data_IF_713107625325
#
_entry.id   IF_713107625325
#
_cell.length_a   1.000
_cell.length_b   1.000
_cell.length_c   1.000
_cell.angle_alpha   90.00
_cell.angle_beta   90.00
_cell.angle_gamma   90.00
#
_symmetry.space_group_name_H-M   'P 1'
#
loop_
_entity.id
_entity.type
_entity.pdbx_description
1 polymer ?
#
# COMPACT_ATOMS: atom_id res chain seq x y z
N UNK A 1 -42.80 1.27 -80.54
CA UNK A 1 -41.74 2.51 -80.07
C UNK A 1 -41.90 2.01 -78.53
N UNK A 2 -40.34 2.34 -78.23
CA UNK A 2 -39.60 2.29 -77.12
C UNK A 2 -39.47 0.60 -76.56
N UNK A 3 -38.78 -0.50 -76.32
CA UNK A 3 -38.16 -0.85 -75.11
C UNK A 3 -37.62 -0.09 -74.27
N UNK A 4 -38.22 -0.18 -73.01
CA UNK A 4 -37.19 0.46 -71.79
C UNK A 4 -36.90 -0.76 -70.91
N UNK A 5 -35.36 -1.14 -70.59
CA UNK A 5 -34.90 -1.76 -70.30
C UNK A 5 -35.16 -1.49 -68.60
N UNK A 6 -35.06 -2.19 -67.57
CA UNK A 6 -35.48 -2.38 -66.43
C UNK A 6 -33.34 -2.22 -66.03
N UNK A 7 -33.11 -1.21 -65.00
CA UNK A 7 -31.85 -1.45 -64.97
C UNK A 7 -32.17 -0.84 -63.05
N UNK A 8 -31.42 -2.26 -62.41
CA UNK A 8 -31.50 -2.53 -60.89
C UNK A 8 -30.29 -1.92 -60.82
N UNK A 9 -30.07 -0.60 -59.59
CA UNK A 9 -29.05 0.08 -59.05
C UNK A 9 -28.77 -0.97 -57.86
N UNK A 10 -28.50 -1.45 -57.35
CA UNK A 10 -27.89 -2.06 -56.23
C UNK A 10 -26.95 -1.20 -55.68
N UNK A 11 -27.77 -0.47 -54.63
CA UNK A 11 -26.85 0.10 -53.21
C UNK A 11 -25.85 -0.22 -52.50
N UNK A 12 -24.74 -0.04 -52.35
CA UNK A 12 -24.10 -0.10 -51.42
C UNK A 12 -23.90 0.01 -50.51
N UNK A 13 -24.85 -0.32 -49.40
CA UNK A 13 -24.68 -0.13 -47.33
C UNK A 13 -23.62 -0.49 -46.85
N UNK A 14 -22.59 0.01 -46.70
CA UNK A 14 -21.89 0.45 -45.66
C UNK A 14 -21.35 -0.81 -44.78
N UNK A 15 -19.98 -1.01 -44.73
CA UNK A 15 -19.04 -2.23 -43.87
C UNK A 15 -19.26 -1.05 -42.67
N UNK A 16 -19.46 -1.05 -41.79
CA UNK A 16 -18.87 -0.34 -40.78
C UNK A 16 -19.39 -1.53 -39.12
N UNK A 17 -18.52 -2.69 -39.29
CA UNK A 17 -18.60 -3.39 -38.23
C UNK A 17 -17.34 -4.42 -38.08
N UNK A 18 -16.36 -3.88 -37.29
CA UNK A 18 -15.33 -4.59 -36.20
C UNK A 18 -14.19 -3.63 -35.82
N UNK A 19 -14.50 -3.08 -34.64
CA UNK A 19 -13.65 -2.61 -33.80
C UNK A 19 -14.12 -2.27 -32.23
N UNK A 20 -14.16 -4.20 -31.99
CA UNK A 20 -14.81 -3.86 -30.19
C UNK A 20 -14.01 -4.78 -29.33
N UNK A 21 -12.98 -6.02 -30.50
CA UNK A 21 -12.58 -7.05 -30.05
C UNK A 21 -11.14 -7.00 -29.44
N UNK A 22 -10.07 -5.37 -29.38
CA UNK A 22 -8.95 -5.29 -28.84
C UNK A 22 -8.83 -5.41 -27.53
N UNK A 23 -9.81 -4.54 -26.59
CA UNK A 23 -9.69 -4.63 -25.33
C UNK A 23 -9.97 -6.44 -24.80
N UNK A 24 -10.86 -7.17 -25.29
CA UNK A 24 -11.27 -8.26 -24.78
C UNK A 24 -10.12 -9.99 -24.95
N UNK A 25 -9.04 -9.17 -26.15
CA UNK A 25 -8.43 -10.24 -26.09
C UNK A 25 -6.85 -9.63 -25.55
N UNK A 26 -6.82 -9.18 -24.76
CA UNK A 26 -5.37 -8.44 -23.85
C UNK A 26 -5.77 -9.22 -22.46
N UNK A 27 -7.06 -8.95 -22.12
CA UNK A 27 -7.71 -9.82 -20.68
C UNK A 27 -6.92 -11.52 -20.54
N UNK A 28 -7.84 -12.02 -22.07
CA UNK A 28 -7.30 -13.05 -22.00
C UNK A 28 -5.86 -14.01 -22.06
N UNK A 29 -4.79 -13.00 -22.05
CA UNK A 29 -3.71 -13.31 -22.45
C UNK A 29 -2.69 -12.80 -21.21
N UNK A 30 -3.22 -12.32 -19.83
CA UNK A 30 -2.86 -12.11 -19.08
C UNK A 30 -2.61 -12.54 -18.00
N UNK A 31 -1.31 -13.29 -17.59
CA UNK A 31 -0.65 -14.41 -16.51
C UNK A 31 -1.37 -14.72 -15.19
N UNK A 32 -1.24 -12.60 -15.25
CA UNK A 32 -1.85 -12.57 -13.58
C UNK A 32 -3.34 -12.21 -13.25
N UNK A 33 -4.36 -12.70 -14.97
CA UNK A 33 -5.98 -13.20 -14.27
C UNK A 33 -6.10 -14.36 -14.62
N UNK A 34 -4.99 -15.45 -14.69
CA UNK A 34 -5.68 -17.01 -14.66
C UNK A 34 -4.74 -17.44 -13.09
N UNK A 35 -5.01 -18.58 -13.21
CA UNK A 35 -3.99 -19.65 -12.18
C UNK A 35 -3.22 -20.22 -12.53
N UNK A 36 -2.38 -20.03 -11.74
CA UNK A 36 -0.83 -20.76 -12.59
C UNK A 36 -1.06 -21.87 -12.17
N UNK A 37 -0.70 -23.51 -13.08
CA UNK A 37 -0.26 -24.32 -13.12
C UNK A 37 1.14 -24.86 -12.32
N UNK A 38 2.15 -23.50 -12.18
CA UNK A 38 2.74 -23.98 -10.95
C UNK A 38 2.67 -25.14 -9.83
N UNK A 39 3.56 -25.69 -9.04
CA UNK A 39 3.15 -26.50 -7.82
C UNK A 39 2.47 -25.08 -6.88
N UNK A 40 1.69 -25.72 -6.16
CA UNK A 40 0.49 -24.73 -5.23
C UNK A 40 0.51 -23.35 -5.60
N UNK A 41 -0.49 -23.34 -7.23
CA UNK A 41 -0.53 -21.94 -7.88
C UNK A 41 0.95 -21.04 -7.58
N UNK A 42 1.81 -21.52 -7.74
CA UNK A 42 3.02 -20.87 -7.53
C UNK A 42 3.22 -19.03 -8.89
N UNK A 43 3.54 -18.29 -8.76
CA UNK A 43 3.47 -16.93 -9.15
C UNK A 43 4.20 -17.50 -10.38
N UNK A 44 4.03 -17.58 -12.11
CA UNK A 44 5.10 -18.22 -13.01
C UNK A 44 6.08 -16.63 -13.34
N UNK A 45 6.53 -16.30 -12.78
CA UNK A 45 7.87 -14.99 -13.01
C UNK A 45 7.99 -14.98 -14.13
N UNK A 46 8.32 -15.84 -15.06
CA UNK A 46 8.90 -16.58 -16.37
C UNK A 46 7.68 -15.53 -17.74
N UNK A 47 6.32 -15.96 -17.19
CA UNK A 47 5.75 -15.10 -18.31
C UNK A 47 5.46 -13.89 -17.55
N UNK A 48 5.66 -13.36 -16.34
CA UNK A 48 4.24 -11.99 -16.03
C UNK A 48 6.10 -10.85 -16.51
N UNK A 49 5.16 -9.74 -16.60
CA UNK A 49 6.11 -8.85 -17.53
C UNK A 49 5.42 -7.41 -16.58
N UNK A 50 5.95 -6.35 -17.30
CA UNK A 50 5.99 -4.77 -15.91
C UNK A 50 4.50 -4.34 -16.72
N UNK A 51 3.98 -5.33 -18.12
CA UNK A 51 3.05 -4.18 -18.76
C UNK A 51 1.59 -4.95 -18.26
N UNK A 52 1.93 -5.75 -17.52
CA UNK A 52 0.56 -6.69 -17.10
C UNK A 52 -0.05 -6.43 -15.90
N UNK A 53 0.60 -5.55 -15.20
CA UNK A 53 -0.09 -4.94 -13.68
C UNK A 53 -0.75 -4.34 -13.89
N UNK A 54 -0.64 -3.29 -14.56
CA UNK A 54 -1.66 -2.35 -14.42
C UNK A 54 -3.16 -2.43 -15.41
N UNK A 55 -2.97 -3.23 -16.08
CA UNK A 55 -4.40 -3.54 -17.20
C UNK A 55 -4.85 -4.87 -15.42
N UNK A 56 -3.90 -5.65 -15.37
CA UNK A 56 -4.35 -6.81 -13.93
C UNK A 56 -5.24 -6.07 -12.99
N UNK A 57 -4.95 -5.08 -12.62
CA UNK A 57 -5.21 -4.15 -11.22
C UNK A 57 -6.64 -3.38 -11.25
N UNK A 58 -6.71 -2.76 -12.80
CA UNK A 58 -8.34 -2.43 -13.52
C UNK A 58 -8.95 -3.54 -13.19
N UNK A 59 -8.68 -4.93 -14.15
CA UNK A 59 -9.89 -5.71 -14.21
C UNK A 59 -10.11 -6.43 -12.98
N UNK A 60 -9.68 -6.66 -11.97
CA UNK A 60 -9.31 -7.18 -10.30
C UNK A 60 -10.82 -6.28 -9.93
N UNK A 61 -9.96 -5.04 -9.94
CA UNK A 61 -10.12 -4.10 -9.31
C UNK A 61 -12.24 -3.88 -9.57
N UNK A 62 -12.20 -3.84 -10.55
CA UNK A 62 -14.05 -4.33 -11.95
C UNK A 62 -14.69 -5.34 -11.36
N UNK A 63 -13.66 -6.49 -10.89
CA UNK A 63 -14.35 -7.95 -10.56
C UNK A 63 -14.77 -8.06 -9.23
N UNK A 64 -13.62 -7.12 -8.45
CA UNK A 64 -14.08 -6.74 -6.99
C UNK A 64 -15.39 -6.13 -6.69
N UNK A 65 -15.45 -4.66 -7.57
CA UNK A 65 -16.68 -3.70 -7.63
C UNK A 65 -17.99 -4.54 -8.31
N UNK A 66 -17.86 -5.36 -8.95
CA UNK A 66 -19.42 -6.52 -9.44
C UNK A 66 -19.42 -7.14 -8.30
N UNK A 67 -18.32 -8.04 -7.56
CA UNK A 67 -18.82 -8.51 -6.46
C UNK A 67 -19.20 -8.01 -5.64
N UNK A 68 -19.15 -6.92 -5.13
CA UNK A 68 -19.50 -6.25 -3.87
C UNK A 68 -20.76 -5.49 -4.24
N UNK A 69 -21.11 -5.53 -5.77
CA UNK A 69 -22.05 -4.97 -6.16
C UNK A 69 -23.48 -5.91 -5.78
N UNK A 70 -23.11 -7.28 -6.47
CA UNK A 70 -24.31 -8.44 -6.13
C UNK A 70 -24.48 -8.70 -4.52
N UNK A 71 -23.66 -8.86 -3.83
CA UNK A 71 -23.85 -8.43 -2.32
C UNK A 71 -24.95 -7.59 -2.06
N UNK A 72 -24.61 -6.02 -2.67
CA UNK A 72 -25.74 -5.09 -2.21
C UNK A 72 -27.06 -5.27 -2.50
N UNK A 73 -27.46 -5.76 -3.77
CA UNK A 73 -27.95 -6.09 -4.56
C UNK A 73 -28.72 -7.22 -4.47
N UNK A 74 -28.32 -8.08 -3.66
CA UNK A 74 -28.95 -9.31 -3.11
C UNK A 74 -30.02 -8.89 -2.17
N UNK A 75 -31.76 -9.33 -2.79
CA UNK A 75 -32.94 -9.00 -2.08
C UNK A 75 -33.55 -9.49 -1.04
N UNK A 76 -32.48 -11.10 -0.78
CA UNK A 76 -33.10 -11.76 0.29
C UNK A 76 -32.08 -11.35 1.51
N UNK A 77 -33.10 -12.14 2.23
CA UNK A 77 -32.52 -11.13 3.64
C UNK A 77 -31.23 -11.96 4.21
N UNK A 78 -30.28 -10.54 4.59
CA UNK A 78 -28.80 -10.81 4.86
C UNK A 78 -28.27 -11.86 6.02
N UNK A 79 -27.86 -12.98 5.16
CA UNK A 79 -26.92 -14.34 6.10
C UNK A 79 -25.38 -14.24 5.60
N UNK A 80 -24.81 -15.49 6.53
CA UNK A 80 -23.31 -15.50 6.67
C UNK A 80 -23.26 -15.91 5.22
N UNK A 81 -23.92 -16.86 4.12
CA UNK A 81 -23.48 -17.06 3.08
C UNK A 81 -23.67 -16.38 2.15
N UNK A 82 -24.67 -14.98 2.59
CA UNK A 82 -25.37 -14.54 1.26
C UNK A 82 -24.70 -13.08 1.22
N UNK A 83 -23.92 -12.91 1.80
CA UNK A 83 -23.02 -11.80 2.96
C UNK A 83 -21.79 -11.53 3.21
N UNK A 84 -21.44 -12.61 3.97
CA UNK A 84 -19.92 -12.43 4.68
C UNK A 84 -19.32 -13.26 4.00
N UNK A 85 -19.48 -14.38 3.53
CA UNK A 85 -18.64 -15.07 2.61
C UNK A 85 -18.01 -14.96 1.33
N UNK A 86 -19.12 -14.62 0.82
CA UNK A 86 -19.19 -13.70 -0.80
C UNK A 86 -18.34 -12.25 -0.76
N UNK A 87 -18.72 -11.39 0.67
CA UNK A 87 -17.43 -10.37 1.17
C UNK A 87 -16.11 -10.88 1.42
N UNK A 88 -15.77 -11.96 1.74
CA UNK A 88 -14.34 -12.56 2.02
C UNK A 88 -13.84 -12.72 0.76
N UNK A 89 -14.46 -13.23 -0.79
CA UNK A 89 -14.18 -14.10 -1.53
C UNK A 89 -14.21 -13.09 -2.45
N UNK A 90 -14.84 -11.75 -2.22
CA UNK A 90 -14.91 -10.98 -3.09
C UNK A 90 -13.56 -9.87 -3.86
N UNK A 91 -12.65 -9.99 -3.04
CA UNK A 91 -11.37 -9.80 -3.59
C UNK A 91 -10.24 -10.68 -4.11
N UNK A 92 -10.58 -12.12 -3.82
CA UNK A 92 -9.09 -13.02 -4.15
C UNK A 92 -9.10 -13.02 -5.46
N UNK A 93 -8.96 -12.07 -6.93
CA UNK A 93 -8.15 -12.14 -8.18
C UNK A 93 -7.20 -10.51 -7.59
N UNK A 94 -7.70 -9.52 -6.92
CA UNK A 94 -7.09 -8.44 -6.10
C UNK A 94 -6.03 -8.69 -5.55
N UNK A 95 -6.38 -9.57 -4.67
CA UNK A 95 -5.49 -9.74 -3.29
C UNK A 95 -3.71 -10.60 -4.62
N UNK A 96 -4.30 -11.30 -5.26
CA UNK A 96 -3.46 -12.35 -5.71
C UNK A 96 -2.38 -11.20 -7.02
N UNK A 97 -3.12 -10.26 -7.70
CA UNK A 97 -2.55 -9.57 -7.84
C UNK A 97 -1.74 -8.69 -7.40
N UNK A 98 -1.73 -7.81 -6.27
CA UNK A 98 -1.64 -7.26 -5.23
C UNK A 98 -0.62 -7.82 -4.55
N UNK A 99 -0.24 -9.16 -4.24
CA UNK A 99 0.89 -9.78 -3.54
C UNK A 99 1.92 -9.95 -4.42
N UNK A 100 1.78 -10.41 -5.75
CA UNK A 100 3.30 -10.07 -6.98
C UNK A 100 3.61 -9.29 -6.99
N UNK A 101 2.42 -8.17 -7.01
CA UNK A 101 2.76 -6.83 -7.60
C UNK A 101 3.75 -5.89 -5.66
N UNK A 102 3.48 -6.19 -4.75
CA UNK A 102 4.05 -5.66 -3.94
C UNK A 102 5.15 -6.18 -2.99
N UNK A 103 5.26 -7.58 -3.68
CA UNK A 103 6.73 -8.31 -2.93
C UNK A 103 7.85 -8.01 -4.05
N UNK A 104 7.81 -7.55 -5.28
CA UNK A 104 8.25 -6.93 -6.23
C UNK A 104 8.93 -5.57 -5.77
N UNK A 105 7.62 -4.80 -5.43
CA UNK A 105 7.86 -3.20 -5.00
C UNK A 105 8.60 -2.89 -3.48
N UNK A 106 8.88 -4.23 -2.81
CA UNK A 106 9.60 -4.26 -1.62
C UNK A 106 11.08 -4.79 -1.65
N UNK A 107 11.30 -5.88 -3.17
CA UNK A 107 12.22 -7.07 -2.99
C UNK A 107 13.04 -6.15 -4.18
N UNK A 108 12.38 -5.29 -5.36
CA UNK A 108 13.42 -5.56 -6.39
C UNK A 108 12.47 -4.48 -7.17
N UNK A 109 12.44 -3.12 -6.21
CA UNK A 109 11.88 -1.45 -7.39
C UNK A 109 13.07 -1.34 -7.81
N UNK A 110 12.15 -1.76 -9.75
CA UNK A 110 12.05 -0.73 -10.91
C UNK A 110 11.93 0.52 -11.17
N UNK A 111 12.70 1.25 -11.81
CA UNK A 111 11.87 2.78 -11.98
C UNK A 111 10.37 2.54 -12.64
N UNK A 112 9.94 1.55 -13.48
CA UNK A 112 8.89 1.07 -14.48
C UNK A 112 7.82 0.24 -13.29
N UNK A 113 8.29 -0.61 -12.17
CA UNK A 113 7.29 -0.59 -11.07
C UNK A 113 6.79 0.52 -10.04
N UNK A 114 7.88 1.18 -9.85
CA UNK A 114 7.48 2.43 -9.22
C UNK A 114 6.60 3.23 -9.64
N UNK A 115 6.60 3.48 -11.29
CA UNK A 115 5.67 4.43 -11.66
C UNK A 115 4.53 3.74 -12.08
N UNK A 116 4.06 2.27 -11.58
CA UNK A 116 2.91 1.21 -12.44
C UNK A 116 2.49 1.67 -10.58
N UNK A 117 2.84 1.68 -9.28
CA UNK A 117 3.00 1.79 -7.95
C UNK A 117 2.82 3.39 -7.91
N UNK A 118 2.48 4.32 -8.12
CA UNK A 118 2.29 5.50 -8.27
C UNK A 118 0.68 5.51 -9.04
N UNK A 119 0.52 4.96 -9.84
CA UNK A 119 -1.02 4.60 -10.56
C UNK A 119 -1.79 3.82 -9.95
N UNK A 120 -1.27 2.63 -9.27
CA UNK A 120 -2.16 1.72 -8.83
C UNK A 120 -2.76 2.24 -7.09
N UNK A 121 -1.65 2.72 -6.40
CA UNK A 121 -1.74 3.25 -4.93
C UNK A 121 -3.28 3.79 -4.90
N UNK A 122 -3.36 4.88 -5.14
CA UNK A 122 -4.88 5.67 -5.69
C UNK A 122 -5.97 4.86 -5.77
N UNK A 123 -5.62 4.04 -7.04
CA UNK A 123 -6.65 3.46 -7.18
C UNK A 123 -7.56 2.33 -6.08
N UNK A 124 -6.63 1.44 -5.29
CA UNK A 124 -6.64 0.83 -4.40
C UNK A 124 -7.09 1.74 -3.23
N UNK A 125 -6.36 3.01 -3.16
CA UNK A 125 -7.49 3.58 -1.64
C UNK A 125 -8.48 3.60 -2.10
N UNK A 126 -9.01 4.25 -3.49
CA UNK A 126 -10.05 4.49 -4.15
C UNK A 126 -11.47 3.29 -4.00
N UNK A 127 -11.24 2.19 -4.06
CA UNK A 127 -11.66 1.16 -3.96
C UNK A 127 -12.15 0.91 -2.93
N UNK A 128 -10.90 0.58 -1.34
CA UNK A 128 -11.37 0.62 -0.56
C UNK A 128 -11.61 1.53 0.57
N UNK A 129 -11.86 2.62 0.25
CA UNK A 129 -13.09 4.17 0.80
C UNK A 129 -14.18 3.66 0.07
N UNK A 130 -14.32 3.51 -1.41
CA UNK A 130 -15.95 2.80 -1.83
C UNK A 130 -16.62 1.48 -1.42
N UNK A 131 -15.73 0.48 -0.58
CA UNK A 131 -16.38 -0.23 -0.02
C UNK A 131 -16.40 0.17 1.64
N UNK A 132 -15.75 0.28 2.17
CA UNK A 132 -15.66 0.32 3.45
C UNK A 132 -16.66 1.86 4.05
N UNK A 133 -17.06 2.59 3.36
CA UNK A 133 -18.26 3.63 3.16
C UNK A 133 -19.44 3.62 2.46
N UNK A 134 -19.40 1.98 2.28
CA UNK A 134 -20.65 1.53 1.41
C UNK A 134 -21.70 1.37 2.66
N UNK A 135 -22.73 2.03 2.98
CA UNK A 135 -23.75 2.25 3.64
C UNK A 135 -24.63 1.11 3.51
N UNK A 136 -25.06 1.10 2.43
CA UNK A 136 -25.93 -0.69 2.21
C UNK A 136 -24.97 -2.12 2.50
N UNK A 137 -23.92 -1.79 2.23
CA UNK A 137 -23.03 -2.87 2.45
C UNK A 137 -23.11 -3.62 3.93
N UNK A 138 -22.49 -1.95 4.88
CA UNK A 138 -22.61 -2.42 5.80
C UNK A 138 -23.68 -2.60 7.11
N UNK A 139 -24.81 -2.19 6.18
CA UNK A 139 -26.31 -2.50 6.76
C UNK A 139 -26.40 -4.15 7.00
N UNK A 140 -26.53 -4.81 5.61
CA UNK A 140 -26.21 -5.63 5.30
C UNK A 140 -25.55 -6.79 6.45
N UNK A 141 -23.87 -6.33 6.37
CA UNK A 141 -22.88 -6.91 7.10
C UNK A 141 -23.89 -6.86 8.88
N UNK A 142 -23.86 -5.48 9.58
CA UNK A 142 -25.03 -5.56 10.38
C UNK A 142 -25.75 -6.35 10.67
N UNK A 143 -26.70 -6.69 9.65
CA UNK A 143 -27.93 -7.53 9.91
C UNK A 143 -27.51 -9.00 10.13
N UNK A 144 -26.31 -9.56 9.42
CA UNK A 144 -25.56 -10.60 9.91
C UNK A 144 -25.64 -10.67 11.18
N UNK A 145 -24.67 -9.47 11.40
CA UNK A 145 -23.96 -9.86 12.55
C UNK A 145 -24.98 -9.81 14.09
N UNK A 146 -25.96 -8.97 14.16
CA UNK A 146 -27.18 -8.54 15.04
C UNK A 146 -28.13 -9.80 15.25
N UNK A 147 -27.96 -10.87 14.02
CA UNK A 147 -29.11 -11.96 14.16
C UNK A 147 -28.38 -12.93 14.02
N UNK A 148 -27.51 -13.29 13.40
CA UNK A 148 -26.61 -14.49 13.49
C UNK A 148 -25.54 -14.87 14.00
N UNK A 149 -24.85 -13.62 14.77
CA UNK A 149 -23.75 -14.13 15.69
C UNK A 149 -23.81 -14.98 16.34
N UNK A 150 -24.55 -15.01 17.52
CA UNK A 150 -24.76 -15.89 18.43
C UNK A 150 -25.33 -17.29 17.99
N UNK A 151 -25.30 -18.14 16.95
CA UNK A 151 -26.02 -19.10 16.41
C UNK A 151 -24.77 -19.31 15.48
N UNK A 152 -23.82 -18.90 14.84
CA UNK A 152 -22.70 -18.71 14.57
C UNK A 152 -21.81 -19.82 15.47
N UNK A 153 -20.75 -20.69 14.57
CA UNK A 153 -19.59 -21.62 15.05
C UNK A 153 -18.11 -21.15 14.98
N UNK A 154 -17.18 -20.95 15.65
CA UNK A 154 -16.03 -21.46 15.56
C UNK A 154 -15.54 -20.21 14.47
N UNK A 155 -14.87 -20.90 13.30
CA UNK A 155 -14.44 -19.45 12.22
C UNK A 155 -15.35 -18.92 11.51
N UNK A 156 -16.44 -19.34 11.38
CA UNK A 156 -17.59 -18.63 10.93
C UNK A 156 -17.59 -17.15 11.66
N UNK A 157 -18.18 -17.21 12.61
CA UNK A 157 -18.28 -16.38 14.22
C UNK A 157 -17.15 -15.72 14.04
N UNK A 158 -15.91 -16.04 14.16
CA UNK A 158 -14.97 -15.24 14.20
C UNK A 158 -14.67 -14.61 13.28
N UNK A 159 -14.76 -14.90 11.35
CA UNK A 159 -15.05 -14.19 10.33
C UNK A 159 -16.25 -13.05 10.21
N UNK A 160 -16.97 -13.20 10.53
CA UNK A 160 -18.44 -12.16 11.06
C UNK A 160 -17.58 -10.82 12.40
N UNK A 161 -17.28 -11.48 13.13
CA UNK A 161 -16.77 -10.43 14.05
C UNK A 161 -15.59 -9.84 13.86
N UNK A 162 -14.78 -10.24 12.94
CA UNK A 162 -13.19 -9.00 12.20
C UNK A 162 -14.01 -8.23 11.38
N UNK A 163 -14.78 -9.02 10.32
CA UNK A 163 -15.49 -7.92 9.38
C UNK A 163 -16.58 -6.90 9.96
N UNK A 164 -17.45 -7.52 10.72
CA UNK A 164 -17.75 -5.87 11.57
C UNK A 164 -17.17 -5.30 12.27
N UNK A 165 -16.04 -5.47 13.14
CA UNK A 165 -15.13 -4.47 13.69
C UNK A 165 -14.58 -3.78 12.81
N UNK A 166 -13.92 -4.33 11.67
CA UNK A 166 -13.59 -3.35 10.45
C UNK A 166 -13.98 -2.37 10.13
N UNK A 167 -15.36 -2.74 9.79
CA UNK A 167 -16.37 -1.24 9.40
C UNK A 167 -16.90 -0.56 10.32
N UNK A 168 -16.95 -0.85 11.26
CA UNK A 168 -16.92 -0.11 12.66
C UNK A 168 -15.79 1.19 13.33
N UNK A 169 -14.27 0.21 12.91
CA UNK A 169 -13.39 0.85 13.08
C UNK A 169 -13.06 2.56 11.99
N UNK A 170 -13.65 1.80 11.19
CA UNK A 170 -13.68 2.79 9.97
C UNK A 170 -14.82 3.73 10.51
N UNK A 171 -15.31 3.68 11.29
CA UNK A 171 -16.96 4.90 11.46
C UNK A 171 -18.18 4.34 10.66
N UNK A 172 -18.15 3.30 9.95
CA UNK A 172 -19.62 2.80 10.16
C UNK A 172 -20.81 3.04 10.43
N UNK A 173 -20.29 3.23 12.01
CA UNK A 173 -21.77 3.67 12.56
C UNK A 173 -21.93 4.88 12.96
N UNK A 174 -21.07 5.32 12.50
CA UNK A 174 -21.08 7.02 12.80
C UNK A 174 -22.04 7.91 12.00
N UNK A 175 -22.30 8.96 12.52
CA UNK A 175 -23.41 10.12 12.10
C UNK A 175 -22.52 10.65 11.19
N UNK A 176 -23.15 11.29 10.19
CA UNK A 176 -23.05 11.77 8.47
C UNK A 176 -21.54 13.07 9.75
N UNK A 177 -21.70 14.11 10.52
CA UNK A 177 -21.64 15.03 11.50
C UNK A 177 -20.30 14.10 11.62
N UNK A 178 -19.84 13.33 12.62
CA UNK A 178 -18.65 12.57 13.23
C UNK A 178 -17.97 11.79 12.19
N UNK A 179 -18.55 11.51 11.47
CA UNK A 179 -17.80 10.64 9.79
C UNK A 179 -16.31 12.06 9.62
N UNK A 180 -17.70 13.34 9.06
CA UNK A 180 -16.65 14.55 8.25
C UNK A 180 -15.45 14.99 9.70
N UNK A 181 -15.78 14.88 11.01
CA UNK A 181 -15.01 14.99 11.81
C UNK A 181 -13.93 13.95 11.68
N UNK A 182 -14.01 12.55 11.49
CA UNK A 182 -13.37 11.11 11.70
C UNK A 182 -12.61 11.78 10.09
N UNK A 183 -12.87 12.00 9.44
CA UNK A 183 -12.28 12.36 8.30
C UNK A 183 -11.45 13.45 8.44
N UNK A 184 -11.49 14.19 9.05
CA UNK A 184 -10.87 15.59 9.50
C UNK A 184 -9.26 15.34 10.17
N UNK A 185 -9.63 14.31 11.05
CA UNK A 185 -8.85 13.80 12.07
C UNK A 185 -7.57 13.00 11.15
N UNK A 186 -8.45 12.14 10.29
CA UNK A 186 -7.63 11.51 9.55
C UNK A 186 -6.54 12.37 8.34
N UNK A 187 -7.12 13.36 7.80
CA UNK A 187 -6.04 14.04 7.22
C UNK A 187 -5.26 14.41 7.68
N UNK A 188 -5.60 15.22 9.40
CA UNK A 188 -4.77 15.59 10.40
C UNK A 188 -3.38 14.90 10.69
N UNK A 189 -4.00 13.27 10.95
CA UNK A 189 -2.99 12.57 11.49
C UNK A 189 -1.89 12.14 10.31
N UNK A 190 -2.07 12.22 8.74
CA UNK A 190 -1.86 12.09 7.59
C UNK A 190 -0.26 12.81 7.75
N UNK A 191 -0.73 14.26 7.67
CA UNK A 191 -0.18 15.23 7.35
C UNK A 191 0.74 15.84 8.70
N UNK A 192 0.70 15.00 10.25
CA UNK A 192 1.26 15.21 11.42
C UNK A 192 2.57 13.68 11.07
N UNK A 193 2.22 13.15 10.53
CA UNK A 193 2.81 11.51 10.29
C UNK A 193 4.17 11.92 8.94
N UNK A 194 3.10 12.60 7.93
CA UNK A 194 4.65 12.96 7.15
C UNK A 194 5.32 14.16 7.54
N UNK A 195 4.87 15.43 8.42
CA UNK A 195 5.95 16.22 8.80
C UNK A 195 6.82 15.30 9.89
N UNK A 196 6.55 14.41 10.46
CA UNK A 196 7.44 13.79 11.06
C UNK A 196 8.59 12.40 10.61
N UNK A 197 7.96 12.27 9.45
CA UNK A 197 9.29 11.21 8.74
C UNK A 197 9.96 12.32 7.55
N UNK A 198 9.68 13.16 7.62
CA UNK A 198 10.65 14.35 6.94
C UNK A 198 11.40 15.16 8.08
N UNK A 199 11.03 15.30 9.31
CA UNK A 199 11.83 16.20 10.80
C UNK A 199 12.74 14.74 10.97
N UNK A 200 12.27 13.99 11.20
CA UNK A 200 13.31 12.78 11.71
C UNK A 200 14.25 12.56 10.96
N UNK A 201 14.40 12.45 10.30
CA UNK A 201 15.54 12.09 9.46
C UNK A 201 16.85 13.06 8.89
N UNK A 202 15.97 14.30 8.57
CA UNK A 202 16.85 15.90 9.17
C UNK A 202 17.54 16.45 10.29
N UNK A 203 16.58 15.97 11.64
CA UNK A 203 16.91 15.62 12.82
C UNK A 203 18.38 14.81 12.93
N UNK A 204 18.18 14.08 12.54
CA UNK A 204 19.45 12.48 12.49
C UNK A 204 20.06 12.95 12.07
N UNK A 205 20.60 13.68 10.85
CA UNK A 205 21.55 14.19 10.45
C UNK A 205 21.88 15.82 10.54
N UNK A 206 21.13 16.39 11.28
CA UNK A 206 21.60 16.95 11.59
C UNK A 206 22.53 17.15 13.38
N UNK A 207 22.21 15.68 14.27
CA UNK A 207 22.66 15.53 15.01
C UNK A 207 24.00 14.92 15.44
N UNK A 208 24.90 14.54 14.04
CA UNK A 208 26.01 14.26 13.91
C UNK A 208 26.88 15.34 14.88
N UNK A 209 27.57 14.36 15.54
CA UNK A 209 28.78 14.60 16.70
C UNK A 209 30.20 14.78 16.10
N UNK A 210 30.64 15.92 15.54
CA UNK A 210 31.75 16.41 15.02
C UNK A 210 33.29 16.28 15.81
N UNK A 211 33.94 15.38 15.78
CA UNK A 211 35.35 15.18 15.96
C UNK A 211 36.69 15.45 15.37
N UNK A 212 36.84 16.53 16.09
CA UNK A 212 38.38 17.18 15.77
C UNK A 212 39.73 16.90 15.89
N UNK A 213 40.11 15.95 16.40
CA UNK A 213 41.07 15.22 17.09
C UNK A 213 40.90 13.94 17.66
N UNK A 214 41.48 12.69 16.69
CA UNK A 214 41.61 11.72 16.70
C UNK A 214 41.43 11.21 18.37
N UNK A 215 42.90 11.72 18.98
CA UNK A 215 42.93 11.67 20.30
C UNK A 215 41.31 11.70 21.66
N UNK A 216 40.39 12.28 20.60
CA UNK A 216 39.00 12.43 21.62
C UNK A 216 38.51 10.78 21.09
N UNK A 217 38.63 10.22 20.17
CA UNK A 217 38.15 8.95 19.91
C UNK A 217 38.75 7.84 20.94
N UNK A 218 39.44 8.03 21.42
CA UNK A 218 40.60 6.84 22.44
C UNK A 218 39.23 5.69 22.83
N UNK A 219 40.15 4.41 23.27
CA UNK A 219 39.20 3.61 23.05
C UNK A 219 38.33 2.87 22.35
N UNK A 220 38.51 3.55 20.93
CA UNK A 220 37.50 2.96 19.72
C UNK A 220 38.38 1.94 19.04
N UNK A 221 38.21 0.73 18.09
CA UNK A 221 38.97 0.31 17.46
C UNK A 221 39.59 1.52 16.18
N UNK A 222 40.61 0.68 15.42
CA UNK A 222 40.97 1.41 14.32
C UNK A 222 39.59 1.41 13.12
N UNK A 223 38.98 0.44 13.48
CA UNK A 223 37.62 0.32 12.06
C UNK A 223 36.59 0.97 12.51
N UNK A 224 36.13 1.19 14.11
CA UNK A 224 35.16 2.66 14.14
C UNK A 224 35.75 3.79 13.95
N UNK A 225 37.13 4.27 13.95
CA UNK A 225 37.84 5.52 13.66
C UNK A 225 37.77 5.67 12.44
N UNK A 226 38.26 4.32 11.59
CA UNK A 226 38.00 4.83 9.38
C UNK A 226 36.49 4.78 9.80
N UNK A 227 35.65 4.13 10.27
CA UNK A 227 34.09 4.29 10.26
C UNK A 227 33.71 6.06 10.26
N UNK A 228 34.11 6.26 11.52
CA UNK A 228 34.05 7.58 11.61
C UNK A 228 34.61 8.97 10.55
N UNK A 229 35.59 8.70 10.29
CA UNK A 229 36.62 9.59 9.03
C UNK A 229 35.33 9.47 7.56
N UNK A 230 35.37 7.91 7.19
CA UNK A 230 34.14 8.36 6.02
C UNK A 230 32.51 9.01 6.63
N UNK A 231 32.41 8.54 7.74
CA UNK A 231 30.88 9.26 7.73
C UNK A 231 31.32 10.62 7.32
N UNK A 232 32.83 11.50 8.29
CA UNK A 232 32.75 13.01 7.81
C UNK A 232 32.75 13.22 6.57
N UNK A 233 33.66 12.43 5.84
CA UNK A 233 34.10 12.52 4.52
C UNK A 233 32.93 12.51 3.39
N UNK A 234 31.92 11.62 3.84
CA UNK A 234 30.25 11.59 3.35
C UNK A 234 29.50 12.56 3.45
N UNK A 235 29.42 12.94 4.49
CA UNK A 235 28.95 14.64 4.91
C UNK A 235 29.40 15.64 5.21
N UNK A 236 30.31 16.24 4.35
CA UNK A 236 30.90 17.59 3.55
C UNK A 236 32.41 17.71 4.29
N UNK A 237 32.91 16.81 5.13
CA UNK A 237 34.03 17.07 5.53
C UNK A 237 34.04 18.01 7.05
N UNK A 238 32.99 18.74 7.42
CA UNK A 238 33.12 19.42 9.02
C UNK A 238 34.33 19.25 9.92
N UNK A 239 34.42 18.53 10.16
CA UNK A 239 35.50 18.14 11.04
C UNK A 239 36.48 16.87 10.35
N UNK A 240 37.58 15.78 10.93
CA UNK A 240 38.15 15.19 10.38
C UNK A 240 37.35 13.77 10.84
N UNK A 241 36.52 13.67 11.63
CA UNK A 241 36.04 12.54 12.12
C UNK A 241 34.64 12.75 12.51
N UNK A 242 33.39 12.27 12.26
CA UNK A 242 31.69 12.42 12.51
C UNK A 242 31.19 11.10 13.38
N UNK A 243 30.88 10.97 14.89
CA UNK A 243 29.62 9.78 14.99
C UNK A 243 28.17 10.45 14.42
N UNK A 244 28.12 9.31 13.92
CA UNK A 244 26.40 9.37 12.78
C UNK A 244 25.69 8.89 14.28
N UNK A 245 24.47 9.60 14.88
CA UNK A 245 23.51 8.60 15.63
C UNK A 245 22.65 7.83 14.88
N UNK A 246 22.45 6.79 15.76
CA UNK A 246 22.05 5.95 15.51
C UNK A 246 20.42 6.06 15.87
N UNK A 247 18.88 5.56 15.27
CA UNK A 247 17.48 5.26 15.89
C UNK A 247 17.49 4.73 17.09
N UNK A 248 18.23 4.45 18.08
CA UNK A 248 18.28 3.48 19.65
C UNK A 248 18.86 5.02 20.40
N UNK A 249 18.17 5.36 21.62
CA UNK A 249 18.99 5.88 22.28
C UNK A 249 19.79 5.85 22.80
N UNK A 250 20.71 4.45 23.31
CA UNK A 250 22.04 4.00 23.41
C UNK A 250 22.59 4.17 22.18
N UNK A 251 23.84 4.94 21.99
CA UNK A 251 24.65 4.90 20.76
C UNK A 251 25.70 3.64 21.33
N UNK A 252 25.81 2.81 19.81
CA UNK A 252 27.22 1.63 20.42
C UNK A 252 28.35 1.74 20.77
N UNK A 253 28.93 3.30 19.98
CA UNK A 253 29.94 3.74 20.22
C UNK A 253 30.65 4.47 21.80
N UNK A 254 29.13 4.10 22.58
CA UNK A 254 29.72 4.99 23.99
C UNK A 254 30.09 3.51 24.79
N UNK A 255 30.25 2.16 24.55
CA UNK A 255 30.54 1.49 25.37
C UNK A 255 32.42 1.20 25.26
N UNK A 256 32.78 1.98 24.12
CA UNK A 256 34.39 1.88 23.87
C UNK A 256 34.74 3.00 24.23
N UNK A 257 34.16 3.99 24.15
CA UNK A 257 34.62 5.68 23.76
C UNK A 257 35.54 5.56 25.58
N UNK A 258 36.37 5.99 25.65
CA UNK A 258 36.89 6.47 27.37
C UNK A 258 36.62 7.50 27.49
N UNK A 259 36.61 8.54 26.46
CA UNK A 259 36.82 9.72 26.60
C UNK A 259 34.86 10.24 27.49
N UNK A 260 34.75 10.54 28.65
CA UNK A 260 33.38 10.72 29.21
C UNK A 260 32.67 12.19 28.79
N UNK A 261 33.46 13.13 28.29
CA UNK A 261 33.07 14.25 27.20
C UNK A 261 32.44 13.85 25.87
N UNK A 262 32.75 13.14 25.71
CA UNK A 262 32.80 13.33 24.30
C UNK A 262 31.40 11.92 24.18
N UNK A 263 31.67 10.97 25.21
CA UNK A 263 30.43 9.90 25.71
C UNK A 263 28.93 10.71 25.95
N UNK A 264 29.19 11.97 26.65
CA UNK A 264 27.84 13.13 26.82
C UNK A 264 27.87 13.37 25.31
N UNK A 265 28.60 14.12 24.86
CA UNK A 265 28.03 14.82 23.83
C UNK A 265 27.31 13.80 22.95
N UNK A 266 27.64 13.10 22.28
CA UNK A 266 27.75 11.72 21.47
C UNK A 266 25.88 11.15 21.95
N UNK A 267 25.42 11.03 23.66
CA UNK A 267 24.12 10.86 24.37
C UNK A 267 23.53 11.89 24.10
N UNK A 268 23.51 13.27 24.52
CA UNK A 268 23.17 14.18 24.37
C UNK A 268 22.75 14.38 22.61
N UNK A 269 22.89 14.83 21.96
CA UNK A 269 22.73 14.39 20.75
C UNK A 269 21.58 13.59 20.37
N UNK A 270 21.95 12.25 20.96
CA UNK A 270 20.54 10.94 20.67
C UNK A 270 19.97 11.29 21.40
N UNK A 271 19.46 11.57 22.73
CA UNK A 271 18.14 12.27 23.21
C UNK A 271 17.74 13.75 23.03
N UNK A 272 18.34 14.44 22.51
CA UNK A 272 18.02 15.60 21.91
C UNK A 272 17.39 15.80 20.47
N UNK A 273 17.98 15.07 19.70
CA UNK A 273 18.00 14.85 18.21
C UNK A 273 16.86 15.71 17.90
N UNK A 274 15.38 15.33 18.54
CA UNK A 274 14.10 15.76 17.71
C UNK A 274 13.55 16.73 18.67
N UNK A 275 13.89 16.95 19.55
CA UNK A 275 13.07 17.82 20.82
C UNK A 275 13.20 19.20 20.71
N UNK A 276 13.92 20.12 19.53
CA UNK A 276 13.92 21.31 19.73
C UNK A 276 14.82 21.69 20.62
N UNK A 277 15.58 21.11 21.16
CA UNK A 277 16.32 21.52 22.39
C UNK A 277 18.18 21.69 21.35
N UNK A 278 18.27 20.83 20.90
CA UNK A 278 19.55 20.12 19.87
C UNK A 278 20.22 21.67 19.26
N UNK A 279 20.00 22.91 19.71
CA UNK A 279 20.64 24.16 18.39
C UNK A 279 21.63 25.04 19.56
#
# INVERSE_FOLDING_TARGET
MKKTRILMVIGIASVVMTQFSACTQSERQNPLLQDSELPFNAPDFSKIKNSHYLPAFKEAIKQTRENIGKIVENQEPATFENTILPYEESGRLLDKVSRVFFALVDADKTPEIGDIEKKVKPMLTDLENEILFNKPLFERIRQVYDNQHDSLQGEEQKLLEEVYKEFVRKGALLTDEKMERMKAINLRLTELEQQWGDMLPDATNDAVVWVEDESQLAGLSDADIAQCKKDAESRGGKAPYAIVIVNTTQQPLLVSLDNRELRQKVYEASIHRADGTGK
#
